data_IF_554436792260
#
_entry.id   IF_554436792260
#
_cell.length_a   1.000
_cell.length_b   1.000
_cell.length_c   1.000
_cell.angle_alpha   90.00
_cell.angle_beta   90.00
_cell.angle_gamma   90.00
#
_symmetry.space_group_name_H-M   'P 1'
#
loop_
_entity.id
_entity.type
_entity.pdbx_description
1 polymer ?
#
# COMPACT_ATOMS: atom_id res chain seq x y z
N UNK A 1 -13.37 -15.25 27.62
CA UNK A 1 -11.87 -15.36 26.74
C UNK A 1 -12.01 -14.28 25.97
N UNK A 2 -10.63 -13.84 26.45
CA UNK A 2 -10.03 -12.65 25.43
C UNK A 2 -10.16 -13.20 24.13
N UNK A 3 -10.84 -12.63 23.12
CA UNK A 3 -10.82 -12.42 21.91
C UNK A 3 -9.12 -11.91 21.15
N UNK A 4 -8.46 -13.12 21.45
CA UNK A 4 -7.28 -13.15 20.45
C UNK A 4 -7.43 -12.07 19.13
N UNK A 5 -7.14 -11.59 19.34
CA UNK A 5 -7.30 -10.40 17.12
C UNK A 5 -6.31 -11.78 16.18
N UNK A 6 -7.22 -12.72 15.50
CA UNK A 6 -6.05 -13.31 14.26
C UNK A 6 -6.47 -12.36 12.96
N UNK A 7 -5.48 -12.00 13.03
CA UNK A 7 -4.68 -11.09 11.53
C UNK A 7 -4.03 -12.00 10.57
N UNK A 8 -4.13 -11.66 9.32
CA UNK A 8 -3.57 -11.96 8.44
C UNK A 8 -3.36 -10.81 7.25
N UNK A 9 -2.34 -11.17 6.80
CA UNK A 9 -1.03 -9.77 6.33
C UNK A 9 -0.39 -10.31 5.07
N UNK A 10 -0.27 -9.37 3.90
CA UNK A 10 0.39 -9.73 2.89
C UNK A 10 1.29 -8.31 2.16
N UNK A 11 2.45 -8.61 1.95
CA UNK A 11 3.30 -8.10 1.30
C UNK A 11 3.30 -8.21 0.41
N UNK A 12 3.63 -6.96 -0.72
CA UNK A 12 3.95 -7.30 -2.08
C UNK A 12 5.40 -6.80 -1.89
N UNK A 13 6.36 -7.55 -2.17
CA UNK A 13 7.64 -7.12 -2.42
C UNK A 13 7.67 -7.84 -3.58
N UNK A 14 9.06 -7.03 -4.33
CA UNK A 14 9.91 -6.89 -5.49
C UNK A 14 10.82 -8.58 -6.15
N UNK A 15 11.17 -9.12 -5.18
CA UNK A 15 11.43 -10.39 -5.07
C UNK A 15 10.47 -11.30 -4.64
N UNK A 16 9.58 -11.08 -3.62
CA UNK A 16 8.62 -12.27 -3.26
C UNK A 16 7.64 -11.51 -2.69
N UNK A 17 6.23 -11.86 -3.11
CA UNK A 17 4.83 -11.63 -1.88
C UNK A 17 4.76 -12.61 -0.67
N UNK A 18 4.86 -12.24 0.15
CA UNK A 18 4.63 -12.59 1.66
C UNK A 18 3.39 -12.84 2.07
N UNK A 19 2.73 -13.63 2.59
CA UNK A 19 1.52 -13.83 3.36
C UNK A 19 1.99 -14.47 5.00
N UNK A 20 1.50 -13.64 5.66
CA UNK A 20 1.41 -14.32 7.13
C UNK A 20 0.29 -14.07 7.75
N UNK A 21 -0.02 -15.10 8.42
CA UNK A 21 -1.69 -15.21 9.94
C UNK A 21 -0.67 -15.77 11.20
N UNK A 22 -1.10 -14.97 11.95
CA UNK A 22 -1.05 -14.67 13.33
C UNK A 22 -1.74 -14.50 14.42
N UNK A 23 -1.33 -14.57 15.54
CA UNK A 23 -2.44 -13.70 16.37
C UNK A 23 -1.23 -12.35 17.86
N UNK A 24 -1.84 -11.82 18.18
CA UNK A 24 -1.53 -10.70 19.50
C UNK A 24 -2.23 -11.06 20.62
N UNK A 25 -0.83 -11.25 21.36
CA UNK A 25 -1.18 -11.36 22.24
C UNK A 25 -0.88 -10.02 23.78
N UNK A 26 -1.22 -10.82 24.71
CA UNK A 26 -1.87 -9.39 25.45
C UNK A 26 -0.73 -8.65 25.72
N UNK A 27 0.67 -9.30 26.07
CA UNK A 27 1.70 -8.79 25.91
C UNK A 27 2.31 -7.81 24.97
N UNK A 28 1.74 -8.14 23.90
CA UNK A 28 2.56 -7.21 22.61
C UNK A 28 3.32 -7.93 21.93
N UNK A 29 3.68 -9.20 22.61
CA UNK A 29 3.88 -10.93 21.84
C UNK A 29 3.15 -11.01 20.41
N UNK A 30 3.82 -11.58 19.40
CA UNK A 30 3.05 -12.17 17.92
C UNK A 30 3.39 -13.35 18.09
N UNK A 31 2.59 -14.52 18.12
CA UNK A 31 2.30 -15.77 17.43
C UNK A 31 2.06 -15.73 15.83
N UNK A 32 3.43 -16.37 15.42
CA UNK A 32 2.87 -16.65 13.83
C UNK A 32 2.26 -18.17 13.38
N UNK A 33 1.12 -17.95 13.00
CA UNK A 33 0.38 -19.37 13.05
C UNK A 33 0.72 -19.66 11.48
N UNK A 34 0.87 -19.07 10.51
CA UNK A 34 1.16 -20.03 9.44
C UNK A 34 2.20 -18.53 8.72
N UNK A 35 2.92 -19.18 7.57
CA UNK A 35 3.82 -18.11 6.54
C UNK A 35 3.40 -18.66 5.20
N UNK A 36 3.78 -17.96 4.36
CA UNK A 36 3.55 -18.56 2.74
C UNK A 36 4.47 -17.16 2.65
N UNK A 37 5.57 -17.84 1.37
CA UNK A 37 6.16 -16.59 0.11
C UNK A 37 6.15 -16.92 -1.47
N UNK A 38 6.53 -16.49 -1.85
CA UNK A 38 6.06 -16.89 -3.69
C UNK A 38 7.17 -15.66 -4.05
N UNK A 39 7.83 -16.40 -5.48
CA UNK A 39 8.56 -15.24 -6.47
C UNK A 39 7.75 -14.38 -6.91
N UNK A 40 8.35 -12.90 -7.33
CA UNK A 40 7.74 -11.88 -7.80
C UNK A 40 8.58 -11.32 -9.10
N UNK A 41 9.65 -11.56 -8.78
CA UNK A 41 10.17 -11.09 -9.65
C UNK A 41 10.24 -11.04 -10.92
N UNK A 42 9.41 -11.40 -11.65
CA UNK A 42 8.40 -11.91 -13.02
C UNK A 42 7.54 -10.19 -13.20
N UNK A 43 7.33 -10.16 -12.16
CA UNK A 43 5.57 -9.27 -12.68
C UNK A 43 5.50 -8.48 -11.21
N UNK A 44 6.44 -8.24 -10.37
CA UNK A 44 6.43 -6.77 -9.75
C UNK A 44 7.81 -6.12 -9.45
N UNK A 45 7.91 -4.93 -9.56
CA UNK A 45 9.04 -4.16 -10.31
C UNK A 45 9.64 -3.06 -9.30
N UNK A 46 10.34 -2.84 -8.50
CA UNK A 46 10.38 -1.82 -7.77
C UNK A 46 8.95 -1.29 -7.17
N UNK A 47 8.22 -2.32 -6.36
CA UNK A 47 7.19 -1.91 -5.90
C UNK A 47 5.86 -1.90 -6.62
N UNK A 48 5.82 -1.83 -7.56
CA UNK A 48 4.49 -1.48 -9.05
C UNK A 48 4.47 -3.41 -9.45
N UNK A 49 3.64 -3.11 -9.07
CA UNK A 49 3.06 -4.25 -9.65
C UNK A 49 2.79 -4.41 -11.18
N UNK A 50 3.70 -5.09 -12.22
CA UNK A 50 3.39 -5.21 -13.31
C UNK A 50 2.30 -5.89 -14.59
N UNK A 51 2.74 -6.83 -13.98
CA UNK A 51 2.03 -8.11 -14.21
C UNK A 51 0.23 -8.80 -13.49
N UNK A 52 -0.73 -8.26 -13.92
CA UNK A 52 -1.98 -8.27 -12.81
C UNK A 52 -2.49 -9.48 -12.61
N UNK A 53 -2.61 -10.34 -13.82
CA UNK A 53 -3.18 -11.65 -13.66
C UNK A 53 -2.18 -12.69 -12.61
N UNK A 54 -0.61 -12.99 -13.30
CA UNK A 54 0.27 -13.80 -12.34
C UNK A 54 0.28 -12.90 -10.78
N UNK A 55 0.13 -11.82 -10.88
CA UNK A 55 -0.13 -11.20 -9.04
C UNK A 55 -1.19 -11.74 -8.10
N UNK A 56 -2.27 -11.84 -8.93
CA UNK A 56 -3.73 -12.29 -8.60
C UNK A 56 -3.93 -13.80 -8.34
N UNK A 57 -2.99 -14.62 -9.66
CA UNK A 57 -2.92 -16.36 -9.04
C UNK A 57 -1.53 -16.19 -8.02
N UNK A 58 -0.85 -15.34 -7.90
CA UNK A 58 0.25 -15.54 -6.89
C UNK A 58 -0.13 -15.02 -5.18
N UNK A 59 -1.17 -14.30 -5.38
CA UNK A 59 -2.01 -13.98 -3.97
C UNK A 59 -2.81 -15.10 -3.74
N UNK A 60 -3.64 -15.74 -4.27
CA UNK A 60 -4.93 -16.75 -4.28
C UNK A 60 -3.89 -18.22 -3.95
N UNK A 61 -2.43 -18.35 -4.48
CA UNK A 61 -1.54 -19.45 -4.09
C UNK A 61 -1.04 -19.04 -2.61
N UNK A 62 -0.84 -17.89 -2.02
CA UNK A 62 -0.22 -17.63 -1.05
C UNK A 62 -2.08 -17.89 -0.15
N UNK A 63 -2.92 -17.53 -0.43
CA UNK A 63 -3.93 -17.64 0.35
C UNK A 63 -4.27 -19.20 1.05
N UNK A 64 -4.62 -19.88 -0.18
CA UNK A 64 -4.73 -21.27 -0.48
C UNK A 64 -3.47 -21.96 1.15
N UNK A 65 -2.09 -21.81 0.29
CA UNK A 65 -0.80 -22.12 1.42
C UNK A 65 -1.60 -22.00 3.01
N UNK A 66 -1.61 -20.70 3.32
CA UNK A 66 -2.25 -20.36 4.61
C UNK A 66 -3.08 -20.51 5.19
N UNK A 67 -4.43 -20.92 4.58
CA UNK A 67 -5.35 -21.22 4.62
C UNK A 67 -5.44 -23.07 4.79
N UNK A 68 -4.73 -23.42 4.16
CA UNK A 68 -4.07 -25.11 4.19
C UNK A 68 -3.58 -25.09 5.59
N UNK A 69 -2.81 -24.80 6.29
CA UNK A 69 -1.41 -24.66 7.29
C UNK A 69 -2.47 -24.29 8.52
N UNK A 70 -3.55 -23.35 8.48
CA UNK A 70 -4.51 -22.75 9.72
C UNK A 70 -5.49 -23.73 9.28
N UNK A 71 -6.18 -24.94 8.95
CA UNK A 71 -7.18 -25.57 8.62
C UNK A 71 -8.55 -24.89 8.83
N UNK A 72 -8.53 -22.94 8.28
CA UNK A 72 -9.66 -22.22 8.65
C UNK A 72 -9.74 -21.13 7.51
N UNK A 73 -10.34 -20.37 7.73
CA UNK A 73 -10.56 -19.38 5.66
C UNK A 73 -10.21 -18.44 6.71
N UNK A 74 -9.46 -17.35 5.81
CA UNK A 74 -9.36 -16.10 5.53
C UNK A 74 -10.18 -15.32 5.21
N UNK A 75 -10.95 -14.31 5.92
CA UNK A 75 -11.70 -13.74 5.14
C UNK A 75 -11.43 -12.12 4.68
N UNK A 76 -10.11 -11.75 4.91
CA UNK A 76 -9.98 -10.61 4.80
C UNK A 76 -8.27 -10.41 5.33
N UNK A 77 -7.64 -9.73 4.49
CA UNK A 77 -6.20 -9.47 4.66
C UNK A 77 -5.83 -8.00 5.04
N UNK A 78 -4.56 -7.80 5.42
CA UNK A 78 -3.78 -6.14 5.48
C UNK A 78 -2.80 -6.32 4.35
N UNK A 79 -2.81 -5.26 3.68
CA UNK A 79 -1.61 -5.26 2.78
C UNK A 79 -0.93 -4.16 2.92
N UNK A 80 0.45 -4.41 2.76
CA UNK A 80 1.67 -3.75 3.06
C UNK A 80 1.52 -2.80 1.34
N UNK A 81 1.67 -1.20 1.55
CA UNK A 81 1.99 -0.76 0.39
C UNK A 81 3.21 -0.38 0.03
N UNK A 82 4.13 -0.06 -0.76
CA UNK A 82 5.32 0.38 -1.10
C UNK A 82 5.71 0.32 -2.19
N UNK A 83 6.84 1.34 -2.75
CA UNK A 83 7.34 1.41 -4.10
C UNK A 83 7.71 2.59 -4.25
N UNK A 84 8.71 2.51 -5.58
CA UNK A 84 9.30 3.38 -6.12
C UNK A 84 8.54 5.43 -6.38
N UNK A 85 7.26 5.41 -6.69
CA UNK A 85 6.75 6.77 -6.34
C UNK A 85 6.16 7.03 -4.88
N UNK A 86 6.78 6.34 -3.90
CA UNK A 86 6.16 6.68 -2.18
C UNK A 86 7.04 7.87 -1.91
N UNK A 87 6.78 8.47 -1.34
CA UNK A 87 7.17 9.58 -0.66
C UNK A 87 6.46 10.82 0.26
N UNK A 88 7.01 11.61 1.13
CA UNK A 88 6.58 12.90 1.86
C UNK A 88 6.43 13.56 1.09
N UNK A 89 5.34 14.24 1.28
CA UNK A 89 5.47 16.05 0.83
C UNK A 89 4.85 16.44 2.22
N UNK A 90 5.58 18.01 2.44
CA UNK A 90 5.28 18.77 3.35
C UNK A 90 3.76 20.01 2.53
N UNK A 91 2.59 20.20 3.62
CA UNK A 91 2.13 20.93 3.49
C UNK A 91 1.36 21.85 4.92
N UNK A 92 0.85 22.89 4.36
CA UNK A 92 0.72 23.74 5.12
C UNK A 92 -0.99 24.43 4.74
N UNK A 93 -1.94 24.54 6.26
CA UNK A 93 -2.94 25.01 6.19
C UNK A 93 -3.32 25.97 7.48
N UNK A 94 -3.45 26.99 6.75
CA UNK A 94 -4.07 28.18 7.68
C UNK A 94 -5.49 28.98 8.45
N UNK A 95 -5.82 28.52 9.25
CA UNK A 95 -7.31 28.89 9.30
C UNK A 95 -7.08 30.07 10.52
N UNK A 96 -8.27 30.86 10.28
CA UNK A 96 -8.62 31.45 11.82
C UNK A 96 -9.92 31.11 12.95
N UNK A 97 -9.16 31.11 13.89
CA UNK A 97 -10.28 30.30 15.05
C UNK A 97 -11.42 31.29 15.17
N UNK A 98 -12.88 30.78 14.53
CA UNK A 98 -13.78 31.39 14.62
C UNK A 98 -14.64 31.58 15.57
N UNK A 99 -14.45 30.82 16.61
CA UNK A 99 -15.37 30.81 17.68
C UNK A 99 -15.12 31.82 18.83
N UNK A 100 -16.48 32.13 19.38
CA UNK A 100 -16.40 33.60 20.26
C UNK A 100 -15.13 33.40 21.72
N UNK A 101 -15.32 32.28 22.06
CA UNK A 101 -13.78 31.93 23.00
C UNK A 101 -12.63 32.04 22.50
N UNK A 102 -12.61 31.94 21.00
CA UNK A 102 -10.88 31.38 20.24
C UNK A 102 -9.98 30.43 20.72
N UNK A 103 -10.93 29.44 21.18
CA UNK A 103 -10.22 28.39 21.62
C UNK A 103 -10.69 27.11 20.48
N UNK A 104 -8.78 26.68 20.54
CA UNK A 104 -8.82 25.27 19.23
C UNK A 104 -9.56 24.46 19.94
N UNK A 105 -10.43 23.71 18.99
CA UNK A 105 -10.99 22.38 19.62
C UNK A 105 -10.96 21.51 18.51
N UNK A 106 -11.61 20.33 19.15
CA UNK A 106 -11.41 19.22 18.19
C UNK A 106 -11.64 19.24 16.84
N UNK A 107 -13.32 20.10 16.30
CA UNK A 107 -13.43 20.26 15.25
C UNK A 107 -12.61 20.93 13.80
N UNK A 108 -11.73 22.20 14.68
CA UNK A 108 -11.44 22.87 13.87
C UNK A 108 -10.08 21.99 13.22
N UNK A 109 -9.86 20.87 14.39
CA UNK A 109 -8.29 20.26 13.90
C UNK A 109 -8.67 19.30 13.16
N UNK A 110 -9.75 18.57 13.18
CA UNK A 110 -10.50 17.83 11.80
C UNK A 110 -10.93 18.49 10.29
N UNK A 111 -11.21 19.58 10.76
CA UNK A 111 -11.31 20.44 9.27
C UNK A 111 -9.92 20.67 8.63
N UNK A 112 -8.88 21.03 9.58
CA UNK A 112 -7.30 21.17 8.75
C UNK A 112 -6.96 19.86 8.14
N UNK A 113 -7.51 18.76 9.07
CA UNK A 113 -6.71 17.56 8.55
C UNK A 113 -7.61 17.56 7.35
N UNK A 114 -9.05 17.70 7.22
CA UNK A 114 -10.36 17.30 6.09
C UNK A 114 -9.55 17.90 4.45
N UNK A 115 -9.01 19.55 5.05
CA UNK A 115 -8.91 20.43 3.74
C UNK A 115 -7.37 19.97 3.47
N UNK A 116 -6.76 19.38 4.41
CA UNK A 116 -5.75 18.94 3.88
C UNK A 116 -5.80 17.62 3.08
N UNK A 117 -6.66 16.48 2.97
CA UNK A 117 -6.78 15.55 2.41
C UNK A 117 -7.31 15.55 1.02
N UNK A 118 -8.86 17.15 0.61
CA UNK A 118 -8.66 17.64 -0.28
C UNK A 118 -7.71 18.13 -1.31
N UNK A 119 -6.51 18.32 -1.07
CA UNK A 119 -5.70 18.91 -1.64
C UNK A 119 -5.43 18.07 -2.82
N UNK A 120 -5.73 18.62 -4.70
CA UNK A 120 -5.70 18.54 -5.27
C UNK A 120 -4.20 18.39 -5.72
N UNK A 121 -3.59 16.91 -6.07
CA UNK A 121 -2.38 16.34 -6.66
C UNK A 121 -2.75 16.04 -8.01
N UNK A 122 -1.90 16.67 -8.57
CA UNK A 122 -1.44 15.74 -10.04
C UNK A 122 -0.94 14.40 -10.20
N UNK A 123 -1.84 13.10 -10.34
CA UNK A 123 -1.58 12.07 -10.40
C UNK A 123 -0.86 11.29 -9.29
N UNK A 124 -1.26 12.19 -8.19
CA UNK A 124 -1.30 11.04 -6.78
C UNK A 124 -1.89 11.15 -5.71
N UNK A 125 -2.02 10.04 -5.02
CA UNK A 125 -3.10 10.20 -4.07
C UNK A 125 -2.17 10.12 -2.66
N UNK A 126 -3.34 10.63 -1.62
CA UNK A 126 -2.44 10.84 -0.37
C UNK A 126 -2.85 9.26 0.24
N UNK A 127 -1.71 8.48 0.67
CA UNK A 127 -2.21 7.27 1.19
C UNK A 127 -2.19 7.64 2.91
N UNK A 128 -1.35 8.29 3.50
CA UNK A 128 -1.23 8.80 4.74
C UNK A 128 -0.81 10.17 5.10
N UNK A 129 -1.14 10.62 6.19
CA UNK A 129 -1.21 11.74 6.31
C UNK A 129 -0.53 11.91 7.68
N UNK A 130 0.48 12.09 7.89
CA UNK A 130 0.96 12.35 9.66
C UNK A 130 1.39 14.35 9.93
N UNK A 131 0.03 14.35 10.72
CA UNK A 131 0.37 15.68 11.36
C UNK A 131 1.72 15.62 12.04
N UNK A 132 2.50 17.01 11.53
CA UNK A 132 3.53 17.67 12.26
C UNK A 132 3.50 18.30 13.34
N UNK A 133 3.07 19.27 13.30
CA UNK A 133 3.06 20.12 14.54
C UNK A 133 1.73 21.60 13.81
N UNK A 134 1.52 22.14 14.73
CA UNK A 134 0.45 23.44 14.94
C UNK A 134 1.39 24.50 15.30
N UNK A 135 1.21 25.48 14.48
CA UNK A 135 1.89 27.09 14.51
C UNK A 135 0.81 27.86 15.27
N UNK A 136 1.27 28.10 16.22
CA UNK A 136 0.24 29.28 17.05
C UNK A 136 1.08 30.42 17.26
N UNK A 137 0.99 31.37 16.54
CA UNK A 137 1.80 32.91 17.15
C UNK A 137 3.43 32.35 16.50
N UNK A 138 4.34 32.24 17.14
CA UNK A 138 5.47 31.99 16.92
C UNK A 138 6.02 30.78 17.59
N UNK A 139 4.84 29.71 18.20
CA UNK A 139 4.81 28.45 18.71
C UNK A 139 4.68 27.45 18.14
N UNK A 140 5.55 26.27 18.34
CA UNK A 140 5.17 24.99 17.28
C UNK A 140 4.77 23.98 18.74
N UNK A 141 3.64 23.47 18.38
CA UNK A 141 3.04 22.17 19.17
C UNK A 141 2.28 21.13 18.55
N UNK A 142 2.54 20.27 19.17
CA UNK A 142 2.01 18.87 18.66
C UNK A 142 0.41 18.92 18.90
N UNK A 143 0.56 19.24 20.13
CA UNK A 143 -0.85 19.29 20.69
C UNK A 143 -1.67 20.27 21.18
N UNK A 144 -2.37 21.43 19.92
CA UNK A 144 -3.19 22.22 20.25
C UNK A 144 -4.07 23.10 20.94
N UNK A 145 -5.04 21.79 21.38
CA UNK A 145 -6.74 21.34 21.60
C UNK A 145 -6.44 22.29 22.72
N UNK A 146 -7.48 23.27 23.44
CA UNK A 146 -7.45 24.05 24.41
C UNK A 146 -7.38 25.44 24.36
N UNK A 147 -5.82 25.71 23.35
CA UNK A 147 -5.21 26.82 23.47
C UNK A 147 -6.09 27.85 22.71
N UNK A 148 -6.16 28.98 23.41
CA UNK A 148 -6.48 30.74 23.02
C UNK A 148 -5.76 31.32 21.82
N UNK A 149 -6.38 31.36 20.62
CA UNK A 149 -5.59 31.98 19.73
C UNK A 149 -6.38 32.74 18.52
N UNK A 150 -6.34 33.83 17.97
CA UNK A 150 -6.77 34.38 16.63
C UNK A 150 -6.92 33.37 15.49
N UNK A 151 -5.32 32.65 15.19
CA UNK A 151 -5.71 32.11 13.39
C UNK A 151 -4.42 30.41 14.66
N UNK A 152 -4.60 29.53 13.85
CA UNK A 152 -3.89 28.28 13.33
C UNK A 152 -3.26 27.84 12.35
N UNK A 153 -2.29 27.50 11.86
CA UNK A 153 -1.65 26.85 11.35
C UNK A 153 -1.29 24.98 11.56
N UNK A 154 -1.95 24.59 10.55
CA UNK A 154 -1.66 22.99 10.42
C UNK A 154 -0.32 22.57 9.68
N UNK A 155 0.42 21.79 9.66
CA UNK A 155 2.07 21.45 8.98
C UNK A 155 1.76 19.89 9.11
N UNK A 156 1.48 19.28 8.24
CA UNK A 156 0.89 18.06 7.67
C UNK A 156 2.45 17.60 6.69
N UNK A 157 2.68 16.42 6.69
CA UNK A 157 3.27 15.36 6.09
C UNK A 157 2.45 14.44 5.64
N UNK A 158 2.48 14.42 4.36
CA UNK A 158 1.58 13.70 3.20
C UNK A 158 2.12 12.96 2.46
N UNK A 159 1.98 11.23 3.18
CA UNK A 159 2.81 10.17 2.23
C UNK A 159 2.15 9.77 1.00
N UNK A 160 2.73 10.48 -0.28
CA UNK A 160 1.85 10.50 -1.82
C UNK A 160 2.53 9.34 -2.31
N UNK A 161 1.37 8.68 -3.04
CA UNK A 161 2.31 7.59 -4.32
C UNK A 161 1.40 8.10 -5.60
N UNK A 162 1.88 7.49 -6.78
CA UNK A 162 1.50 7.72 -8.07
C UNK A 162 -0.21 6.87 -7.95
N UNK A 163 -1.07 7.12 -8.31
CA UNK A 163 -2.53 6.80 -8.00
C UNK A 163 -2.77 5.18 -8.61
N UNK A 164 -1.63 5.28 -9.90
CA UNK A 164 -1.42 3.75 -10.70
C UNK A 164 -1.51 2.61 -9.51
N UNK A 165 -0.64 3.14 -8.55
CA UNK A 165 0.02 2.00 -7.36
C UNK A 165 -1.16 1.41 -6.40
N UNK A 166 -1.98 2.25 -5.62
CA UNK A 166 -3.05 1.78 -5.05
C UNK A 166 -4.38 0.67 -6.26
N UNK A 167 -4.78 1.64 -6.95
CA UNK A 167 -5.36 0.68 -7.85
C UNK A 167 -5.08 -0.48 -8.55
N UNK A 168 -3.95 -0.67 -9.08
CA UNK A 168 -3.25 -1.65 -9.48
C UNK A 168 -3.30 -2.80 -8.50
N UNK A 169 -3.15 -2.73 -7.29
CA UNK A 169 -3.09 -3.45 -5.40
C UNK A 169 -4.47 -3.84 -6.14
N UNK A 170 -5.68 -2.85 -5.75
CA UNK A 170 -6.91 -3.51 -5.35
C UNK A 170 -7.42 -3.84 -6.31
N UNK A 171 -7.09 -4.00 -7.87
CA UNK A 171 -7.22 -4.73 -8.69
C UNK A 171 -7.14 -6.10 -9.00
N UNK A 172 -5.55 -6.47 -8.10
CA UNK A 172 -5.06 -7.65 -8.38
C UNK A 172 -6.19 -8.59 -6.77
N UNK A 173 -6.07 -7.99 -5.75
CA UNK A 173 -7.22 -8.49 -4.67
C UNK A 173 -8.40 -8.99 -5.04
N UNK A 174 -9.10 -7.75 -6.11
CA UNK A 174 -10.48 -7.85 -6.38
C UNK A 174 -10.81 -8.99 -7.18
N UNK A 175 -9.84 -9.57 -8.57
CA UNK A 175 -9.94 -10.36 -9.35
C UNK A 175 -9.18 -12.04 -8.38
N UNK A 176 -8.74 -11.72 -7.39
CA UNK A 176 -8.29 -12.89 -6.65
C UNK A 176 -9.56 -13.28 -5.61
N UNK A 177 -10.02 -12.28 -5.67
CA UNK A 177 -11.70 -12.54 -4.42
C UNK A 177 -11.03 -12.28 -2.38
N UNK A 178 -10.26 -11.45 -2.74
CA UNK A 178 -9.63 -11.39 -1.68
C UNK A 178 -9.86 -10.23 -1.13
N UNK A 179 -11.19 -10.00 -0.01
CA UNK A 179 -10.60 -8.83 0.49
C UNK A 179 -9.91 -8.25 1.71
N UNK A 180 -9.66 -6.69 0.89
CA UNK A 180 -8.58 -6.05 1.75
C UNK A 180 -9.03 -5.49 3.44
N UNK A 181 -8.58 -5.66 4.03
CA UNK A 181 -9.07 -5.35 5.35
C UNK A 181 -8.65 -3.72 5.75
N UNK A 182 -7.32 -3.39 5.49
CA UNK A 182 -6.37 -2.12 5.15
C UNK A 182 -5.68 -2.22 4.46
N UNK A 183 -5.37 -0.95 3.42
CA UNK A 183 -3.70 -1.13 3.06
C UNK A 183 -3.27 -0.22 4.25
N UNK A 184 -1.19 -0.54 4.75
CA UNK A 184 -0.56 0.00 5.18
C UNK A 184 0.81 0.48 4.14
N UNK A 185 1.00 1.52 4.96
CA UNK A 185 2.31 2.62 4.04
C UNK A 185 3.44 1.34 4.84
N UNK A 186 4.14 0.61 4.21
CA UNK A 186 4.85 -0.20 5.01
C UNK A 186 6.05 -0.13 5.47
N UNK A 187 6.75 1.16 4.87
CA UNK A 187 8.00 1.59 6.02
C UNK A 187 7.87 2.10 7.07
N UNK A 188 6.01 2.86 7.71
CA UNK A 188 6.09 2.95 8.47
C UNK A 188 5.52 1.69 9.60
N UNK A 189 4.72 0.91 8.71
CA UNK A 189 4.31 0.05 9.91
C UNK A 189 5.75 -0.80 10.37
N UNK A 190 6.93 -0.86 9.11
CA UNK A 190 8.41 -1.55 9.80
C UNK A 190 9.20 -0.97 10.89
N UNK A 191 8.86 0.32 10.72
CA UNK A 191 9.74 1.28 11.85
C UNK A 191 9.08 1.16 13.00
N UNK A 192 7.62 0.88 13.36
CA UNK A 192 7.09 0.24 14.41
C UNK A 192 7.22 -0.62 15.24
N UNK A 193 8.05 -1.74 14.46
CA UNK A 193 8.45 -3.08 14.91
C UNK A 193 9.85 -3.08 15.04
N UNK A 194 10.77 -1.97 14.59
CA UNK A 194 12.24 -1.78 14.20
C UNK A 194 12.91 -1.14 15.73
N UNK A 195 11.89 0.38 15.66
CA UNK A 195 12.43 1.82 15.98
C UNK A 195 12.03 1.67 17.47
N UNK A 196 13.03 1.87 18.36
CA UNK A 196 12.75 2.08 19.82
C UNK A 196 11.77 3.58 20.01
N UNK A 197 11.21 3.84 20.89
CA UNK A 197 10.79 5.53 21.05
C UNK A 197 11.86 6.34 21.11
N UNK A 198 12.99 5.67 21.90
CA UNK A 198 13.74 6.64 22.01
C UNK A 198 15.09 7.09 21.19
N UNK A 199 15.14 5.82 19.99
CA UNK A 199 15.64 6.14 18.67
C UNK A 199 14.83 7.46 18.18
N UNK A 200 13.75 7.63 17.71
CA UNK A 200 12.47 7.61 17.49
C UNK A 200 12.64 9.07 17.82
N UNK A 201 12.47 9.89 19.33
CA UNK A 201 13.07 10.51 19.75
C UNK A 201 14.05 11.64 19.55
N UNK A 202 15.56 10.91 19.65
CA UNK A 202 16.80 10.96 19.32
C UNK A 202 17.02 12.07 18.13
N UNK A 203 16.49 11.50 16.96
CA UNK A 203 16.49 11.83 15.80
C UNK A 203 17.40 10.04 14.90
N UNK A 204 16.88 9.59 14.59
CA UNK A 204 17.17 8.53 13.46
C UNK A 204 16.91 8.33 11.89
N UNK A 205 17.54 7.61 10.91
CA UNK A 205 17.19 6.46 9.90
C UNK A 205 16.93 5.66 9.73
N UNK A 206 15.63 5.37 9.20
CA UNK A 206 15.37 3.99 9.29
C UNK A 206 15.67 3.71 7.53
N UNK A 207 16.91 2.78 7.35
CA UNK A 207 17.01 2.73 5.80
C UNK A 207 16.64 1.19 5.40
N UNK A 208 16.12 0.73 4.74
CA UNK A 208 15.03 -0.35 4.00
C UNK A 208 15.77 -1.23 3.12
N UNK A 209 16.95 -2.01 2.55
CA UNK A 209 17.30 -1.85 1.55
C UNK A 209 16.45 -3.23 0.86
N UNK A 210 16.20 -2.99 0.07
CA UNK A 210 14.80 -4.23 -0.63
C UNK A 210 15.87 -4.58 -2.11
N UNK A 211 15.14 -5.51 -2.35
CA UNK A 211 15.54 -5.95 -3.64
C UNK A 211 15.80 -5.02 -4.98
N UNK A 212 14.56 -4.22 -4.99
CA UNK A 212 14.98 -2.95 -6.40
C UNK A 212 14.50 -1.86 -6.06
N UNK A 213 14.40 -1.64 -4.66
CA UNK A 213 14.36 -0.30 -4.21
C UNK A 213 14.88 -0.13 -2.77
N UNK A 214 15.39 0.81 -2.36
CA UNK A 214 16.02 1.36 -0.92
C UNK A 214 15.07 2.41 -0.42
N UNK A 215 14.49 2.10 0.66
CA UNK A 215 13.72 3.05 1.39
C UNK A 215 14.02 4.03 2.21
N UNK A 216 13.91 5.37 2.52
CA UNK A 216 14.36 5.70 3.90
C UNK A 216 13.27 6.72 4.34
N UNK A 217 13.35 6.43 5.60
CA UNK A 217 12.56 7.08 6.52
C UNK A 217 13.41 7.85 8.21
N UNK A 218 12.55 9.23 8.19
CA UNK A 218 13.44 9.83 8.94
C UNK A 218 12.96 10.07 9.91
N UNK A 219 13.25 9.74 11.36
CA UNK A 219 12.31 10.04 12.41
C UNK A 219 13.55 11.03 13.48
N UNK A 220 12.30 12.26 14.17
CA UNK A 220 13.00 13.06 15.00
C UNK A 220 11.83 13.26 15.92
N UNK A 221 11.88 13.96 17.29
CA UNK A 221 10.88 13.89 17.90
C UNK A 221 9.68 13.16 18.35
N UNK A 222 10.13 11.88 17.53
CA UNK A 222 8.90 10.68 17.78
C UNK A 222 7.83 10.78 16.40
N UNK A 223 8.20 11.71 15.68
CA UNK A 223 7.22 11.89 14.43
C UNK A 223 8.33 11.74 13.28
N UNK A 224 7.86 11.22 12.07
CA UNK A 224 7.99 10.97 10.94
C UNK A 224 8.61 12.36 10.10
N UNK A 225 9.83 12.76 9.68
CA UNK A 225 10.09 14.38 9.19
C UNK A 225 10.42 14.06 7.81
N UNK A 226 10.84 12.48 6.65
CA UNK A 226 10.67 12.30 5.59
C UNK A 226 11.06 10.95 5.36
N UNK A 227 10.11 10.72 3.94
CA UNK A 227 10.23 9.53 3.64
C UNK A 227 10.42 9.89 2.14
N UNK A 228 11.24 8.66 1.58
CA UNK A 228 11.56 8.58 0.39
C UNK A 228 11.74 7.13 0.06
N UNK A 229 11.89 6.53 -1.09
CA UNK A 229 11.97 5.38 -1.97
C UNK A 229 13.35 6.05 -3.53
N UNK A 230 14.06 5.27 -3.11
CA UNK A 230 15.12 5.10 -3.88
C UNK A 230 15.11 4.19 -5.14
N UNK A 231 15.08 4.29 -6.02
CA UNK A 231 14.94 3.15 -7.12
C UNK A 231 15.99 2.33 -7.53
N UNK A 232 17.00 2.11 -6.52
CA UNK A 232 18.01 1.15 -6.62
C UNK A 232 17.72 0.07 -5.25
N UNK A 233 18.44 -1.21 -5.16
CA UNK A 233 18.25 -2.07 -4.59
C UNK A 233 19.04 -3.07 -4.69
N UNK A 234 19.28 -4.65 -3.75
CA UNK A 234 19.90 -5.65 -4.15
C UNK A 234 20.26 -6.08 -5.69
N UNK A 235 19.02 -6.28 -6.32
CA UNK A 235 19.29 -6.70 -7.79
C UNK A 235 19.91 -6.09 -8.77
N UNK A 236 20.09 -5.10 -8.30
CA UNK A 236 20.90 -4.21 -8.91
C UNK A 236 22.43 -4.39 -8.91
N UNK A 237 23.04 -5.26 -7.91
CA UNK A 237 24.38 -5.83 -7.92
C UNK A 237 24.11 -7.22 -8.98
N UNK A 238 23.31 -7.87 -8.50
CA UNK A 238 22.62 -8.99 -9.43
C UNK A 238 23.67 -8.47 -10.96
N UNK A 239 22.39 -7.65 -10.96
CA UNK A 239 22.81 -7.42 -12.42
C UNK A 239 23.94 -6.56 -13.18
N UNK A 240 24.56 -6.58 -12.39
CA UNK A 240 25.84 -6.10 -12.53
C UNK A 240 26.96 -7.08 -12.60
N UNK A 241 26.48 -7.89 -11.74
CA UNK A 241 27.42 -9.64 -11.75
C UNK A 241 27.03 -10.14 -13.30
N UNK A 242 25.92 -9.79 -13.61
CA UNK A 242 25.47 -10.70 -14.40
C UNK A 242 26.16 -10.17 -15.87
N UNK A 243 26.38 -8.70 -16.12
CA UNK A 243 27.68 -8.25 -16.87
C UNK A 243 28.77 -9.01 -17.01
N UNK A 244 29.35 -9.71 -15.93
CA UNK A 244 30.57 -10.74 -15.84
C UNK A 244 30.10 -12.10 -16.73
N UNK A 245 29.25 -11.77 -17.86
CA UNK A 245 28.65 -13.28 -18.16
C UNK A 245 28.58 -14.37 -17.12
N UNK A 246 27.84 -14.39 -16.30
CA UNK A 246 27.18 -15.09 -14.69
C UNK A 246 26.03 -14.89 -14.86
N UNK A 247 25.08 -16.47 -15.10
CA UNK A 247 23.60 -16.83 -14.82
C UNK A 247 22.79 -15.54 -13.85
N UNK A 248 22.22 -15.78 -13.64
CA UNK A 248 21.41 -14.85 -12.69
C UNK A 248 21.28 -15.35 -11.23
N UNK A 249 20.85 -16.86 -10.93
CA UNK A 249 20.95 -17.47 -9.88
C UNK A 249 22.22 -17.62 -9.44
N UNK A 250 23.25 -17.92 -10.46
CA UNK A 250 24.92 -18.07 -9.58
C UNK A 250 24.81 -16.44 -8.84
N UNK A 251 24.79 -15.45 -10.11
CA UNK A 251 24.87 -14.26 -9.26
C UNK A 251 24.36 -13.96 -8.38
N UNK A 252 23.31 -14.49 -7.83
CA UNK A 252 22.70 -14.09 -6.86
C UNK A 252 23.01 -14.84 -5.55
N UNK A 253 23.12 -15.71 -6.21
CA UNK A 253 24.02 -16.91 -4.95
C UNK A 253 25.64 -16.47 -4.58
N UNK A 254 26.00 -15.75 -5.57
CA UNK A 254 27.37 -14.87 -5.63
C UNK A 254 27.23 -13.87 -4.57
N UNK A 255 26.49 -13.00 -4.81
CA UNK A 255 26.53 -11.83 -4.11
C UNK A 255 26.05 -12.15 -2.59
N UNK A 256 24.89 -12.83 -2.49
CA UNK A 256 24.49 -13.69 -1.08
C UNK A 256 25.49 -14.24 -0.35
N UNK A 257 26.44 -14.93 -0.91
CA UNK A 257 27.90 -16.18 0.46
C UNK A 257 29.11 -15.34 0.43
N UNK A 258 28.97 -14.43 -0.79
CA UNK A 258 30.34 -14.15 -1.19
C UNK A 258 30.26 -12.49 -0.60
N UNK A 259 29.46 -11.78 -1.43
CA UNK A 259 29.70 -10.26 -1.18
C UNK A 259 29.68 -9.60 -0.05
N UNK A 260 30.75 -8.39 -0.14
CA UNK A 260 31.07 -7.60 0.29
C UNK A 260 30.98 -6.04 -0.07
N UNK A 261 30.57 -4.99 1.03
CA UNK A 261 30.36 -3.98 0.32
C UNK A 261 31.47 -2.82 0.33
N UNK A 262 32.32 -3.28 1.16
CA UNK A 262 33.82 -2.45 1.50
C UNK A 262 34.91 -3.65 1.31
N UNK A 263 35.66 -3.11 0.37
CA UNK A 263 37.59 -3.92 0.45
C UNK A 263 38.75 -2.85 1.56
N UNK A 264 38.87 -3.87 2.28
CA UNK A 264 39.79 -2.60 3.27
C UNK A 264 41.46 -2.91 1.85
N UNK A 265 41.38 -1.52 1.29
CA UNK A 265 43.07 -1.15 0.77
C UNK A 265 44.09 -1.97 1.50
N UNK A 266 44.54 -2.76 1.87
CA UNK A 266 45.68 -2.63 2.40
C UNK A 266 46.64 -2.52 1.86
N UNK A 267 47.61 -1.06 2.09
CA UNK A 267 48.44 -0.18 1.53
C UNK A 267 50.01 -0.78 1.19
N UNK A 268 49.97 -2.22 1.45
CA UNK A 268 50.78 -3.25 0.44
C UNK A 268 51.24 -2.88 -0.76
N UNK A 269 51.64 -1.72 -1.41
CA UNK A 269 52.06 -1.84 -2.79
C UNK A 269 53.45 -3.02 -2.18
N UNK A 270 52.82 -4.43 -2.53
CA UNK A 270 54.07 -5.41 -2.60
C UNK A 270 54.39 -5.73 -3.99
N UNK A 271 55.35 -5.90 -3.94
CA UNK A 271 56.66 -6.99 -5.23
C UNK A 271 55.74 -7.26 -6.07
N UNK A 272 56.17 -6.76 -7.16
CA UNK A 272 56.51 -7.06 -8.66
C UNK A 272 56.50 -8.61 -9.29
N UNK A 273 55.79 -9.88 -8.33
CA UNK A 273 55.82 -11.09 -7.66
C UNK A 273 54.19 -11.25 -8.36
N UNK A 274 53.92 -11.59 -9.88
CA UNK A 274 52.55 -11.76 -9.99
C UNK A 274 51.88 -13.20 -9.38
N UNK A 275 51.58 -12.67 -8.08
CA UNK A 275 50.29 -13.49 -7.00
C UNK A 275 48.96 -13.99 -8.11
N UNK A 276 48.62 -14.87 -8.30
CA UNK A 276 48.05 -15.04 -8.71
C UNK A 276 46.29 -15.25 -8.74
N UNK A 277 46.10 -14.36 -8.88
CA UNK A 277 45.06 -13.56 -8.17
C UNK A 277 43.51 -14.35 -7.92
N UNK A 278 43.60 -14.85 -6.59
CA UNK A 278 42.08 -15.76 -6.41
C UNK A 278 40.89 -15.59 -7.43
N UNK A 279 40.48 -16.87 -7.34
CA UNK A 279 39.63 -17.21 -9.06
C UNK A 279 37.97 -18.02 -8.34
N UNK A 280 37.13 -17.43 -8.49
CA UNK A 280 35.72 -17.69 -8.31
C UNK A 280 35.68 -18.90 -9.30
N UNK A 281 35.17 -20.01 -9.46
CA UNK A 281 35.06 -20.91 -10.57
C UNK A 281 33.40 -21.04 -10.79
N UNK A 282 32.74 -20.69 -11.20
CA UNK A 282 31.12 -20.63 -11.97
C UNK A 282 31.19 -22.18 -12.00
N UNK A 283 29.72 -22.29 -11.84
CA UNK A 283 29.07 -23.32 -12.35
C UNK A 283 29.19 -24.60 -13.54
N UNK A 284 29.42 -23.63 -14.39
CA UNK A 284 29.93 -23.66 -15.52
C UNK A 284 31.53 -23.87 -15.87
N UNK A 285 32.02 -24.00 -14.86
CA UNK A 285 33.49 -24.79 -14.77
C UNK A 285 34.12 -22.96 -15.63
N UNK A 286 34.04 -22.15 -15.64
CA UNK A 286 34.60 -20.62 -16.12
C UNK A 286 34.96 -20.18 -14.75
N UNK A 287 36.29 -19.83 -15.06
CA UNK A 287 37.00 -18.66 -13.87
C UNK A 287 36.85 -17.45 -13.94
N UNK A 288 36.50 -16.95 -13.13
CA UNK A 288 36.43 -15.50 -12.99
C UNK A 288 37.41 -14.69 -11.79
N UNK A 289 38.08 -13.09 -11.76
CA UNK A 289 38.70 -12.93 -10.95
C UNK A 289 38.22 -12.61 -9.81
N UNK A 290 38.20 -12.78 -8.50
CA UNK A 290 36.98 -12.81 -7.04
C UNK A 290 37.39 -11.25 -7.53
N UNK A 291 38.56 -10.30 -7.66
CA UNK A 291 38.37 -8.96 -7.59
C UNK A 291 37.49 -8.10 -8.14
N UNK A 292 37.69 -8.43 -9.53
CA UNK A 292 36.31 -8.09 -10.60
C UNK A 292 34.84 -8.37 -9.85
N UNK A 293 34.83 -9.38 -9.36
CA UNK A 293 33.70 -10.16 -8.25
C UNK A 293 33.28 -8.45 -7.35
N UNK A 294 34.27 -8.64 -6.62
CA UNK A 294 33.80 -7.69 -5.82
C UNK A 294 33.92 -6.45 -5.94
N UNK A 295 34.38 -6.18 -6.52
CA UNK A 295 35.10 -4.66 -7.07
C UNK A 295 32.91 -3.84 -7.45
N UNK A 296 32.74 -4.98 -8.71
CA UNK A 296 30.83 -4.93 -8.93
C UNK A 296 30.18 -4.51 -7.74
N UNK A 297 30.33 -5.38 -6.47
CA UNK A 297 29.68 -5.17 -5.46
C UNK A 297 30.12 -4.19 -4.80
N UNK A 298 31.33 -4.07 -4.68
CA UNK A 298 31.03 -2.37 -3.26
C UNK A 298 30.82 -1.31 -4.78
N UNK A 299 31.00 -1.47 -5.79
CA UNK A 299 30.56 -0.07 -6.45
C UNK A 299 29.44 0.31 -6.63
N UNK A 300 28.12 -0.65 -6.62
CA UNK A 300 26.91 -0.73 -6.98
C UNK A 300 26.40 -0.89 -5.49
N UNK A 301 26.90 -0.81 -4.51
CA UNK A 301 27.16 -0.57 -2.72
C UNK A 301 27.00 0.60 -2.29
N UNK A 302 28.19 1.35 -3.27
CA UNK A 302 28.44 2.81 -2.85
C UNK A 302 27.32 3.45 -3.41
N UNK A 303 27.24 3.27 -4.93
CA UNK A 303 26.01 4.37 -5.36
C UNK A 303 24.63 4.17 -4.65
N UNK A 304 24.84 3.24 -3.73
CA UNK A 304 23.26 3.40 -3.29
C UNK A 304 23.03 3.65 -2.47
N UNK A 305 24.42 4.08 -1.70
CA UNK A 305 24.87 4.03 -0.11
C UNK A 305 25.05 5.89 -0.15
N UNK A 306 25.95 6.50 -1.74
CA UNK A 306 25.82 7.70 -1.56
C UNK A 306 24.12 8.06 -1.87
N UNK A 307 23.67 7.63 -3.06
CA UNK A 307 22.13 8.23 -3.27
C UNK A 307 21.10 8.01 -1.84
N UNK A 308 21.44 6.93 -0.55
CA UNK A 308 20.63 7.53 0.51
C UNK A 308 21.33 8.54 1.47
N UNK A 309 22.77 8.86 1.16
CA UNK A 309 23.01 9.96 1.78
C UNK A 309 23.02 11.11 1.57
N UNK A 310 22.62 11.11 0.29
CA UNK A 310 22.19 12.97 -0.82
C UNK A 310 21.15 13.07 -0.17
N UNK A 311 19.54 11.64 -0.42
CA UNK A 311 18.33 12.37 0.13
C UNK A 311 18.82 12.80 1.61
N UNK A 312 19.15 12.09 2.94
CA UNK A 312 19.58 12.59 4.06
C UNK A 312 19.63 13.45 3.77
N UNK A 313 20.78 14.24 3.59
CA UNK A 313 21.25 15.67 3.15
C UNK A 313 20.30 16.82 2.60
N UNK A 314 19.42 16.31 1.75
CA UNK A 314 18.11 16.63 1.13
C UNK A 314 17.35 17.03 1.77
N UNK A 315 16.95 16.27 3.23
CA UNK A 315 16.28 16.14 4.08
C UNK A 315 16.42 17.68 4.98
N UNK A 316 17.53 17.81 5.10
CA UNK A 316 18.01 18.58 6.20
C UNK A 316 18.15 18.34 7.65
N UNK A 317 18.06 17.03 8.13
CA UNK A 317 18.14 16.16 8.99
C UNK A 317 19.74 15.39 9.13
N UNK A 318 21.17 15.90 8.09
CA UNK A 318 22.06 14.77 8.37
C UNK A 318 22.55 15.14 9.51
N UNK A 319 22.62 16.35 10.09
CA UNK A 319 23.13 16.90 11.44
C UNK A 319 22.32 16.54 12.52
N UNK A 320 21.00 16.10 12.65
CA UNK A 320 19.66 15.64 13.37
C UNK A 320 19.50 14.08 13.97
N UNK A 321 20.66 13.47 13.47
CA UNK A 321 20.17 12.08 13.71
C UNK A 321 21.35 11.02 14.64
N UNK A 322 21.01 12.02 15.79
CA UNK A 322 21.75 11.29 17.09
C UNK A 322 21.53 10.23 17.25
N UNK A 323 20.67 9.07 16.60
CA UNK A 323 20.84 7.89 17.30
C UNK A 323 20.87 6.81 15.77
N UNK A 324 21.64 7.73 15.21
CA UNK A 324 22.06 7.19 14.07
C UNK A 324 21.37 6.52 12.82
N UNK A 325 21.72 5.70 11.73
CA UNK A 325 21.29 4.79 10.66
C UNK A 325 21.24 3.29 11.00
N UNK A 326 19.66 3.02 11.05
CA UNK A 326 19.17 1.49 11.35
C UNK A 326 18.65 0.77 10.23
N UNK A 327 19.66 -0.58 9.39
CA UNK A 327 19.79 -0.41 8.33
C UNK A 327 18.73 -1.87 8.57
N UNK A 328 17.91 -2.58 7.81
CA UNK A 328 17.15 -3.54 7.35
C UNK A 328 16.95 -3.76 6.01
N UNK A 329 15.82 -5.33 5.89
CA UNK A 329 16.40 -5.68 4.28
C UNK A 329 17.13 -6.21 4.23
N UNK A 330 16.96 -7.06 2.74
CA UNK A 330 17.66 -8.71 2.35
C UNK A 330 19.61 -7.54 2.03
N UNK A 331 19.23 -7.06 1.21
CA UNK A 331 20.77 -6.32 1.40
C UNK A 331 21.91 -5.58 2.08
N UNK A 332 20.95 -5.12 3.05
CA UNK A 332 21.49 -5.08 4.39
C UNK A 332 22.35 -5.83 5.21
N UNK A 333 22.22 -7.05 4.81
CA UNK A 333 23.21 -8.28 5.14
C UNK A 333 24.37 -8.70 4.36
N UNK A 334 24.45 -7.69 3.55
CA UNK A 334 25.93 -7.80 3.16
C UNK A 334 26.96 -7.56 3.70
N UNK A 335 28.17 -8.33 3.99
CA UNK A 335 29.48 -7.71 4.57
C UNK A 335 30.01 -6.65 4.35
N UNK A 336 30.10 -6.18 5.94
CA UNK A 336 31.30 -4.76 5.41
C UNK A 336 30.34 -3.31 5.12
N UNK A 337 28.83 -3.73 4.92
CA UNK A 337 27.97 -2.57 4.39
C UNK A 337 27.93 -1.23 5.68
N UNK A 338 27.73 -2.06 7.09
CA UNK A 338 28.27 -0.87 8.09
C UNK A 338 29.02 0.25 7.81
N UNK A 339 30.63 -0.44 7.50
CA UNK A 339 31.88 0.39 7.19
C UNK A 339 32.26 1.05 5.69
N UNK A 340 31.44 0.85 4.58
CA UNK A 340 30.73 1.26 3.70
C UNK A 340 30.25 2.69 4.22
N UNK A 341 29.50 2.53 4.97
CA UNK A 341 28.68 3.68 5.29
C UNK A 341 28.74 4.44 6.43
N UNK A 342 29.95 4.29 6.86
CA UNK A 342 30.46 4.99 8.03
C UNK A 342 31.74 5.66 7.39
N UNK A 343 32.24 5.10 6.43
CA UNK A 343 33.30 5.97 5.56
C UNK A 343 32.76 6.89 4.50
N UNK A 344 31.23 6.78 3.83
CA UNK A 344 31.13 7.56 2.87
C UNK A 344 29.93 8.88 3.60
N UNK A 345 29.76 8.80 5.01
CA UNK A 345 28.59 9.37 5.72
C UNK A 345 29.50 9.71 6.91
N UNK A 346 28.77 11.31 7.36
CA UNK A 346 29.58 11.65 9.05
C UNK A 346 28.77 11.13 10.12
N UNK A 347 28.06 9.80 9.74
CA UNK A 347 27.38 9.24 10.99
C UNK A 347 27.99 7.65 11.50
N UNK A 348 28.13 7.63 12.79
CA UNK A 348 29.49 7.06 13.14
C UNK A 348 28.48 5.73 13.50
N UNK A 349 27.03 5.91 14.21
CA UNK A 349 26.41 4.67 14.62
C UNK A 349 25.27 4.34 13.76
N UNK A 350 25.63 2.92 13.51
CA UNK A 350 25.07 2.78 12.29
C UNK A 350 24.72 1.01 12.93
N UNK A 351 23.60 0.38 13.18
CA UNK A 351 22.96 -0.55 13.10
C UNK A 351 22.57 -1.42 12.19
N UNK A 352 22.41 -2.77 12.04
CA UNK A 352 21.63 -3.96 11.41
C UNK A 352 20.58 -4.12 12.18
N UNK A 353 19.42 -3.76 12.31
CA UNK A 353 18.08 -4.17 12.99
C UNK A 353 17.16 -5.28 12.40
N UNK A 354 16.82 -6.16 13.48
CA UNK A 354 15.88 -7.07 13.53
C UNK A 354 14.72 -6.47 14.65
N UNK A 355 13.66 -7.05 14.44
CA UNK A 355 12.13 -6.54 15.11
C UNK A 355 12.47 -6.45 17.01
N UNK A 356 11.98 -5.45 17.23
CA UNK A 356 12.14 -5.64 18.77
C UNK A 356 10.93 -6.05 19.65
N UNK A 357 9.99 -6.54 18.46
CA UNK A 357 8.89 -7.91 19.02
C UNK A 357 9.33 -9.21 19.95
N UNK A 358 8.96 -9.87 20.42
CA UNK A 358 9.06 -10.93 20.98
C UNK A 358 8.16 -11.53 19.84
N UNK A 359 8.41 -12.91 19.19
CA UNK A 359 7.85 -13.74 18.12
C UNK A 359 7.93 -14.76 18.84
N UNK A 360 7.12 -15.77 18.69
CA UNK A 360 6.95 -17.15 19.12
C UNK A 360 6.59 -18.01 17.25
N UNK A 361 7.38 -18.84 17.42
CA UNK A 361 6.85 -19.34 15.73
C UNK A 361 7.29 -20.83 15.88
N UNK A 362 7.07 -21.57 15.04
CA UNK A 362 7.67 -23.51 14.91
C UNK A 362 7.69 -23.36 13.39
N UNK A 363 7.36 -22.49 12.72
CA UNK A 363 7.60 -22.35 11.29
C UNK A 363 9.28 -22.16 10.89
N UNK A 364 9.80 -22.71 10.35
CA UNK A 364 11.08 -22.60 10.25
C UNK A 364 11.32 -22.05 8.52
N UNK A 365 10.61 -21.95 7.98
CA UNK A 365 10.91 -20.61 6.67
C UNK A 365 10.47 -19.57 6.96
N UNK A 366 9.90 -19.21 8.05
CA UNK A 366 9.90 -17.78 8.35
C UNK A 366 10.79 -17.46 9.54
N UNK A 367 11.07 -18.34 10.23
CA UNK A 367 12.21 -17.95 11.21
C UNK A 367 13.70 -17.59 10.24
N UNK A 368 13.78 -18.32 9.00
CA UNK A 368 15.28 -18.14 8.59
C UNK A 368 14.82 -17.48 7.37
N UNK A 369 13.46 -16.23 7.06
CA UNK A 369 13.44 -15.14 6.29
C UNK A 369 14.41 -14.20 7.20
N UNK A 370 15.22 -13.89 6.06
CA UNK A 370 15.98 -12.41 6.75
C UNK A 370 15.00 -11.13 6.81
N UNK A 371 14.20 -10.90 5.70
CA UNK A 371 13.68 -9.86 5.35
C UNK A 371 11.92 -9.57 5.97
N UNK A 372 11.96 -10.15 7.10
CA UNK A 372 10.82 -10.84 7.99
C UNK A 372 10.05 -9.25 8.54
N UNK A 373 10.96 -8.39 8.92
CA UNK A 373 10.09 -6.94 9.59
C UNK A 373 9.48 -6.44 8.99
N UNK A 374 9.38 -6.00 7.44
CA UNK A 374 7.75 -5.57 6.61
C UNK A 374 6.81 -6.37 7.02
N UNK A 375 6.69 -7.77 7.22
CA UNK A 375 5.58 -8.45 6.79
C UNK A 375 4.84 -8.61 8.62
N UNK A 376 6.31 -8.75 9.63
CA UNK A 376 5.80 -8.29 10.94
C UNK A 376 5.15 -6.94 11.37
N UNK A 377 5.59 -6.25 10.61
CA UNK A 377 4.91 -5.05 10.76
C UNK A 377 3.63 -4.99 10.74
N UNK A 378 3.29 -5.00 9.40
CA UNK A 378 1.66 -5.70 8.87
C UNK A 378 1.23 -6.21 9.69
N UNK A 379 1.67 -7.41 10.63
CA UNK A 379 0.86 -8.14 10.96
C UNK A 379 0.87 -7.49 12.73
N UNK A 380 1.77 -6.92 12.94
CA UNK A 380 1.29 -5.93 14.18
C UNK A 380 0.25 -4.84 14.11
N UNK A 381 0.47 -4.81 12.88
CA UNK A 381 -0.25 -2.71 12.85
C UNK A 381 -1.88 -3.10 13.00
N UNK A 382 -1.96 -4.60 12.25
CA UNK A 382 -3.72 -5.07 12.19
C UNK A 382 -4.48 -4.93 13.16
N UNK A 383 -5.70 -4.84 13.39
CA UNK A 383 -6.66 -4.55 14.78
C UNK A 383 -7.19 -5.08 14.23
N UNK A 384 -8.06 -5.62 13.10
CA UNK A 384 -9.18 -6.33 12.95
C UNK A 384 -9.01 -7.71 12.58
N UNK A 385 -10.39 -8.76 13.66
CA UNK A 385 -10.02 -10.17 13.08
C UNK A 385 -10.08 -10.48 11.82
N UNK A 386 -8.97 -11.30 11.03
CA UNK A 386 -9.16 -11.79 9.98
C UNK A 386 -9.71 -13.09 9.48
N UNK A 387 -10.49 -13.46 10.68
CA UNK A 387 -10.93 -14.68 10.56
C UNK A 387 -12.32 -15.01 9.57
N UNK A 388 -12.50 -15.76 8.68
CA UNK A 388 -13.95 -16.06 8.51
C UNK A 388 -14.72 -16.50 9.56
N UNK A 389 -15.78 -15.80 9.88
CA UNK A 389 -16.25 -16.48 11.19
C UNK A 389 -17.74 -17.09 10.23
N UNK A 390 -18.06 -18.38 10.65
CA UNK A 390 -18.88 -19.09 9.98
C UNK A 390 -20.51 -18.43 10.21
N UNK A 391 -21.25 -17.93 9.25
CA UNK A 391 -22.49 -17.15 9.80
C UNK A 391 -23.44 -18.64 9.82
N UNK A 392 -23.36 -18.69 11.30
CA UNK A 392 -24.40 -19.76 11.50
C UNK A 392 -25.84 -19.42 10.69
N UNK A 393 -26.14 -20.22 9.81
CA UNK A 393 -27.30 -19.53 9.72
C UNK A 393 -28.21 -20.12 10.23
N UNK A 394 -28.91 -19.12 11.38
CA UNK A 394 -30.23 -19.74 11.96
C UNK A 394 -30.89 -20.55 11.66
N UNK A 395 -31.13 -21.22 12.47
CA UNK A 395 -32.16 -23.03 11.84
C UNK A 395 -33.37 -22.41 11.30
N UNK A 396 -33.02 -21.95 9.94
CA UNK A 396 -34.73 -21.84 8.75
C UNK A 396 -35.75 -22.56 9.88
N UNK A 397 -36.44 -22.25 10.18
CA UNK A 397 -37.56 -22.39 10.81
C UNK A 397 -38.33 -22.72 9.44
N UNK A 398 -38.83 -24.57 9.43
CA UNK A 398 -39.60 -24.38 7.83
C UNK A 398 -41.05 -24.31 8.11
N UNK A 399 -41.35 -23.61 8.91
CA UNK A 399 -42.48 -22.74 9.53
C UNK A 399 -42.42 -21.91 8.77
N UNK A 400 -41.77 -20.57 8.59
CA UNK A 400 -41.69 -19.34 7.90
C UNK A 400 -41.83 -19.28 6.54
N UNK A 401 -40.88 -20.63 5.86
CA UNK A 401 -40.71 -20.69 4.49
C UNK A 401 -42.22 -20.89 4.19
N UNK A 402 -43.26 -21.29 4.54
CA UNK A 402 -44.25 -21.56 4.06
C UNK A 402 -45.71 -20.14 4.14
N UNK A 403 -45.01 -19.39 5.10
CA UNK A 403 -45.85 -18.12 5.43
C UNK A 403 -45.06 -17.02 4.32
N UNK A 404 -43.82 -17.06 4.04
CA UNK A 404 -43.36 -16.04 3.35
C UNK A 404 -43.55 -16.48 1.71
N UNK A 405 -44.02 -17.63 1.36
CA UNK A 405 -44.44 -18.65 0.44
C UNK A 405 -45.30 -17.88 -0.07
N UNK A 406 -46.13 -17.76 0.86
CA UNK A 406 -48.26 -17.66 0.71
C UNK A 406 -47.93 -15.93 0.72
N UNK A 407 -47.53 -15.29 1.83
CA UNK A 407 -46.71 -13.63 1.44
C UNK A 407 -47.02 -13.49 -0.28
N UNK A 408 -45.96 -13.89 -0.87
CA UNK A 408 -45.14 -13.40 -1.89
C UNK A 408 -46.12 -13.99 -3.38
N UNK A 409 -46.84 -15.00 -3.10
CA UNK A 409 -48.10 -15.64 -3.98
C UNK A 409 -49.12 -14.44 -3.88
N UNK A 410 -49.64 -14.21 -2.41
CA UNK A 410 -50.90 -13.08 -2.59
C UNK A 410 -49.92 -11.75 -2.73
N UNK A 411 -49.22 -11.61 -2.77
CA UNK A 411 -48.80 -10.05 -3.74
C UNK A 411 -48.35 -9.88 -5.06
N UNK A 412 -48.17 -11.51 -5.81
CA UNK A 412 -48.22 -11.37 -6.94
C UNK A 412 -49.30 -11.45 -7.52
N UNK A 413 -50.24 -12.07 -7.24
CA UNK A 413 -51.80 -12.25 -7.24
C UNK A 413 -52.37 -10.54 -7.24
N UNK A 414 -51.72 -9.76 -6.64
CA UNK A 414 -52.55 -8.82 -6.14
C UNK A 414 -51.92 -7.86 -7.42
N UNK A 415 -50.65 -7.60 -7.63
CA UNK A 415 -49.81 -6.65 -8.79
C UNK A 415 -50.28 -7.43 -10.30
N UNK A 416 -50.75 -8.74 -10.42
CA UNK A 416 -51.63 -8.98 -11.37
C UNK A 416 -52.75 -8.78 -11.63
N UNK A 417 -53.84 -8.34 -11.03
CA UNK A 417 -54.83 -7.54 -10.60
C UNK A 417 -54.87 -6.10 -10.71
N UNK A 418 -53.85 -5.37 -10.68
CA UNK A 418 -53.87 -3.81 -10.66
C UNK A 418 -53.32 -4.17 -12.02
N UNK A 419 -52.40 -4.67 -12.82
CA UNK A 419 -51.74 -5.04 -14.22
C UNK A 419 -52.98 -4.68 -14.90
N UNK A 420 -53.99 -5.50 -14.96
CA UNK A 420 -55.43 -5.74 -15.50
C UNK A 420 -56.39 -4.94 -15.64
N UNK A 421 -56.52 -4.44 -14.50
CA UNK A 421 -57.26 -3.09 -13.97
C UNK A 421 -56.64 -1.78 -14.78
N UNK A 422 -54.99 -1.97 -14.85
CA UNK A 422 -54.64 -0.13 -15.57
C UNK A 422 -54.91 -0.97 -17.74
N UNK A 423 -55.02 -2.12 -17.77
CA UNK A 423 -55.01 -2.43 -19.04
C UNK A 423 -56.69 -2.38 -19.35
N UNK A 424 -57.41 -2.22 -19.24
CA UNK A 424 -58.63 -2.30 -18.97
C UNK A 424 -58.90 -0.63 -19.02
N UNK A 425 -58.87 0.22 -18.19
CA UNK A 425 -58.38 1.41 -18.07
C UNK A 425 -57.90 2.25 -19.36
N UNK A 426 -56.80 1.64 -19.78
CA UNK A 426 -56.08 2.18 -21.15
C UNK A 426 -57.08 1.60 -22.25
N UNK A 427 -57.85 0.41 -22.66
CA UNK A 427 -58.35 0.02 -23.64
C UNK A 427 -59.98 0.81 -23.31
N UNK A 428 -60.30 1.48 -22.39
CA UNK A 428 -61.60 1.78 -22.42
C UNK A 428 -61.02 3.40 -22.62
N UNK A 429 -59.72 4.14 -22.54
CA UNK A 429 -59.66 5.22 -22.78
C UNK A 429 -59.38 5.16 -24.50
N UNK A 430 -58.50 4.51 -24.64
CA UNK A 430 -58.54 4.67 -25.98
C UNK A 430 -59.84 4.36 -27.05
N UNK A 431 -60.70 3.53 -26.44
CA UNK A 431 -62.54 3.11 -26.70
C UNK A 431 -63.31 4.74 -27.21
N UNK A 432 -62.96 5.21 -26.02
CA UNK A 432 -63.15 6.63 -25.61
C UNK A 432 -63.27 7.67 -26.99
N UNK A 433 -61.79 7.83 -26.43
CA UNK A 433 -60.55 8.61 -28.23
C UNK A 433 -61.51 8.18 -29.37
N UNK A 434 -61.05 6.87 -29.82
CA UNK A 434 -62.02 6.69 -31.20
C UNK A 434 -63.64 7.04 -31.10
N UNK A 435 -63.95 6.67 -29.95
CA UNK A 435 -65.30 7.56 -30.43
C UNK A 435 -65.52 8.74 -30.51
N UNK A 436 -64.60 9.80 -29.95
CA UNK A 436 -64.19 11.34 -29.88
C UNK A 436 -64.15 11.30 -31.33
N UNK A 437 -63.14 10.90 -32.07
CA UNK A 437 -62.13 10.83 -33.20
C UNK A 437 -63.48 10.58 -34.53
N UNK A 438 -64.65 9.68 -34.46
CA UNK A 438 -65.19 9.24 -34.95
C UNK A 438 -66.66 10.68 -35.21
N UNK A 439 -66.78 11.11 -34.28
CA UNK A 439 -67.88 12.29 -34.39
C UNK A 439 -67.51 13.41 -34.67
N UNK A 440 -65.73 14.01 -34.84
CA UNK A 440 -65.06 15.11 -35.17
C UNK A 440 -65.16 14.99 -37.14
N UNK A 441 -65.23 13.38 -37.08
CA UNK A 441 -65.19 13.56 -38.99
C UNK A 441 -66.35 13.81 -39.33
N UNK A 442 -67.45 13.80 -38.54
CA UNK A 442 -68.99 13.49 -39.18
C UNK A 442 -69.31 14.92 -39.02
N UNK A 443 -68.38 16.20 -38.21
CA UNK A 443 -68.72 17.63 -38.08
C UNK A 443 -67.79 18.00 -39.02
N UNK A 444 -66.27 17.73 -39.76
CA UNK A 444 -65.31 18.09 -40.70
C UNK A 444 -66.41 17.87 -42.03
N UNK A 445 -67.32 16.97 -42.31
CA UNK A 445 -67.85 16.99 -43.55
C UNK A 445 -69.17 17.70 -44.28
N UNK A 446 -69.33 18.14 -42.46
CA UNK A 446 -70.70 19.16 -42.80
C UNK A 446 -70.25 20.74 -43.45
N UNK A 447 -68.67 21.17 -42.80
CA UNK A 447 -68.47 22.21 -43.31
C UNK A 447 -67.47 22.55 -44.39
N UNK A 448 -67.31 21.28 -45.23
CA UNK A 448 -66.60 21.16 -46.62
C UNK A 448 -67.74 21.30 -47.57
N UNK A 449 -68.90 21.06 -47.56
CA UNK A 449 -70.02 21.11 -47.95
C UNK A 449 -70.44 22.59 -48.70
N UNK A 450 -69.82 23.26 -47.54
CA UNK A 450 -70.67 24.90 -47.38
C UNK A 450 -69.54 26.35 -47.82
N UNK A 451 -68.36 25.39 -48.52
CA UNK A 451 -67.31 26.31 -48.66
C UNK A 451 -67.05 26.40 -50.30
N UNK A 452 -67.44 25.00 -50.78
CA UNK A 452 -67.75 25.08 -52.25
C UNK A 452 -68.83 25.50 -52.86
N UNK A 453 -69.10 26.38 -52.02
CA UNK A 453 -71.03 27.13 -53.01
C UNK A 453 -70.39 28.44 -52.81
N UNK A 454 -69.28 28.89 -52.33
CA UNK A 454 -69.15 30.64 -52.34
C UNK A 454 -68.02 30.78 -52.78
N UNK A 455 -67.19 30.79 -53.83
CA UNK A 455 -65.96 30.87 -54.10
C UNK A 455 -65.46 30.57 -55.95
N UNK A 456 -66.48 30.98 -56.56
CA UNK A 456 -66.10 30.65 -58.21
C UNK A 456 -66.34 31.77 -58.53
N UNK A 457 -65.44 32.35 -58.69
CA UNK A 457 -65.18 33.44 -60.43
C UNK A 457 -64.37 34.40 -59.67
N UNK A 458 -63.37 34.79 -60.31
CA UNK A 458 -62.79 35.91 -61.00
C UNK A 458 -61.94 36.37 -61.15
N UNK A 459 -60.35 36.30 -61.81
CA UNK A 459 -59.87 37.27 -62.72
C UNK A 459 -58.62 38.14 -62.08
N UNK A 460 -57.09 37.99 -62.65
CA UNK A 460 -56.58 39.19 -63.38
C UNK A 460 -55.34 39.08 -62.22
N UNK A 461 -54.31 38.75 -63.14
CA UNK A 461 -52.88 39.26 -63.07
C UNK A 461 -51.84 38.77 -62.31
#
# INVERSE_FOLDING_TARGET
MTITNFIAAIELGSSKIRGIAGTKNSDGSINVLAYADESSTDFIRKGIVYNLDKTSQALNNIINVLEGKLNESIAKVYVGVSGQSLRSVHNSIAKAVLQEDKIIDQKLLDLLSDENMEIPLIDLDILEVAPQEYKIGNNLQIDPKGVATDHIEGRFLNIVANKELKKRIEYCFEEAKIEIAEMFVSPLTTANVILSEKEKRAGCALIDFGANTTTLSIYRDNILRFLTVIPLGGENITKDLMTLQIEEDEAENIKLSIGNAWLEKNGQENSEEEEERAKYTLEDGRKIDLEDIQLAIEARMEEIVANVWYQIQLSGYDDKLLAGLILTGGASKIKNLRKLIQEKTTIAQVRIADSTLKIHTSIKEFAEDVNKNTIIGLLYTGEENCRQIPVMKEPVDLFEHDEDLKRQEEEAKKVAIEKEKKKQEEENRKAKERKKEKTKDKKGNWFSSLTDTFFSDDDIQ
#
